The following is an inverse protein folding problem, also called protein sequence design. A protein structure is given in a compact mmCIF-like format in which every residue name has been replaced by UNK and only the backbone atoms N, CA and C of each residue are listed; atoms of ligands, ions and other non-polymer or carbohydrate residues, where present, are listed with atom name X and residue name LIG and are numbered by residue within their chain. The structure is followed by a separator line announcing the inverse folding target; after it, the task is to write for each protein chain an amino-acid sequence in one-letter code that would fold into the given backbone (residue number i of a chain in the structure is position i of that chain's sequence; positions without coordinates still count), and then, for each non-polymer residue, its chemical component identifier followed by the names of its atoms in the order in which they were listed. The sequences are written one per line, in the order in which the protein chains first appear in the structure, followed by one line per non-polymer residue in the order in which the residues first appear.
data_IF_859262092619
#
_entry.id   IF_859262092619
#
_cell.length_a   1.000
_cell.length_b   1.000
_cell.length_c   1.000
_cell.angle_alpha   90.00
_cell.angle_beta   90.00
_cell.angle_gamma   90.00
#
_symmetry.space_group_name_H-M   'P 1'
#
loop_
_entity.id
_entity.type
_entity.pdbx_description
1 polymer ?
#
# COMPACT_ATOMS: atom_id res chain seq x y z
N UNK A 1 12.80 -2.07 21.94
CA UNK A 1 11.95 -2.52 22.80
C UNK A 1 11.30 -3.86 22.75
N UNK A 2 11.85 -4.84 23.43
CA UNK A 2 10.61 -5.93 23.57
C UNK A 2 9.16 -6.16 23.21
N UNK A 3 8.54 -6.27 22.31
CA UNK A 3 7.03 -6.87 22.73
C UNK A 3 6.93 -8.17 23.31
N UNK A 4 6.33 -8.16 24.19
CA UNK A 4 6.00 -9.04 24.93
C UNK A 4 4.84 -10.09 23.74
N UNK A 5 4.99 -10.89 23.10
CA UNK A 5 4.64 -11.64 22.26
C UNK A 5 3.51 -12.18 23.37
N UNK A 6 2.20 -12.02 23.61
CA UNK A 6 1.28 -12.28 24.01
C UNK A 6 0.84 -13.58 23.62
N UNK A 7 0.73 -14.93 23.75
CA UNK A 7 0.44 -16.54 23.19
C UNK A 7 -0.41 -16.24 23.58
N UNK A 8 -1.59 -16.90 22.04
CA UNK A 8 -2.91 -17.32 22.30
C UNK A 8 -3.43 -18.24 22.98
N UNK A 9 -4.46 -18.22 23.86
CA UNK A 9 -5.16 -19.06 24.97
C UNK A 9 -4.62 -20.62 24.12
N UNK A 10 -5.11 -21.09 23.45
CA UNK A 10 -5.34 -22.02 22.36
C UNK A 10 -3.84 -22.99 22.42
N UNK A 11 -2.56 -22.23 22.06
CA UNK A 11 -0.73 -22.44 22.19
C UNK A 11 -0.74 -22.37 23.63
N UNK A 12 -1.40 -21.96 24.85
CA UNK A 12 -0.97 -22.02 25.75
C UNK A 12 -1.66 -23.01 26.51
N UNK A 13 -2.63 -23.93 26.06
CA UNK A 13 -3.78 -25.01 26.50
C UNK A 13 -2.83 -26.42 25.27
N UNK A 14 -2.46 -26.24 24.65
CA UNK A 14 -1.25 -27.53 24.09
C UNK A 14 0.13 -27.39 24.72
N UNK A 15 0.44 -26.75 24.92
CA UNK A 15 1.55 -26.48 25.19
C UNK A 15 1.68 -27.15 27.04
N UNK A 16 0.40 -26.57 27.58
CA UNK A 16 0.55 -26.93 28.81
C UNK A 16 -0.13 -28.77 29.10
N UNK A 17 -0.98 -29.06 27.89
CA UNK A 17 -0.96 -30.08 28.12
C UNK A 17 0.07 -31.40 27.56
N UNK A 18 0.85 -30.75 27.00
CA UNK A 18 2.09 -31.52 26.49
C UNK A 18 3.03 -31.56 28.06
N UNK A 19 2.84 -30.63 28.67
CA UNK A 19 4.15 -30.62 29.81
C UNK A 19 3.43 -31.56 30.98
N UNK A 20 2.22 -31.20 31.21
CA UNK A 20 1.48 -32.29 32.42
C UNK A 20 1.26 -33.55 31.84
N UNK A 21 1.58 -33.96 30.45
CA UNK A 21 1.59 -35.56 30.05
C UNK A 21 3.02 -35.57 30.49
N UNK A 22 3.99 -34.85 30.00
CA UNK A 22 5.89 -35.09 30.49
C UNK A 22 6.14 -35.16 31.88
N UNK A 23 5.45 -34.49 32.60
CA UNK A 23 5.18 -34.57 34.24
C UNK A 23 4.69 -35.72 34.75
N UNK A 24 3.52 -36.32 34.18
CA UNK A 24 3.36 -37.66 34.65
C UNK A 24 3.75 -38.78 34.45
N UNK A 25 4.48 -38.79 32.98
CA UNK A 25 5.64 -39.58 32.82
C UNK A 25 6.98 -39.64 33.73
N UNK A 26 7.09 -38.33 34.18
CA UNK A 26 8.12 -38.10 35.45
C UNK A 26 8.03 -38.63 36.63
N UNK A 27 7.16 -38.24 36.81
CA UNK A 27 7.10 -38.67 38.54
C UNK A 27 6.77 -40.15 38.63
N UNK A 28 6.29 -40.85 38.09
CA UNK A 28 6.12 -42.74 37.67
C UNK A 28 7.58 -42.75 37.82
N UNK A 29 9.27 -41.90 37.67
CA UNK A 29 10.07 -42.41 37.50
C UNK A 29 11.48 -42.03 38.62
N UNK A 30 10.93 -40.89 39.65
CA UNK A 30 11.58 -40.05 40.77
C UNK A 30 12.63 -39.58 39.78
N UNK A 31 12.59 -38.77 38.84
CA UNK A 31 13.29 -37.74 38.66
C UNK A 31 13.90 -36.82 39.35
N UNK A 32 14.75 -36.35 39.55
CA UNK A 32 15.07 -34.54 40.23
C UNK A 32 14.20 -33.31 39.75
N UNK A 33 13.62 -32.85 40.61
CA UNK A 33 13.06 -31.76 40.14
C UNK A 33 13.41 -30.98 39.31
N UNK A 34 15.07 -30.56 39.85
CA UNK A 34 15.70 -29.81 39.27
C UNK A 34 16.24 -29.76 37.83
N UNK A 35 15.87 -31.29 37.60
CA UNK A 35 16.76 -31.50 35.88
C UNK A 35 15.01 -31.30 35.23
N UNK A 36 13.70 -31.63 35.79
CA UNK A 36 12.39 -31.67 35.31
C UNK A 36 12.33 -29.97 34.97
N UNK A 37 12.52 -28.53 35.87
CA UNK A 37 12.29 -28.07 35.71
C UNK A 37 13.39 -27.18 34.39
N UNK A 38 14.69 -27.34 34.32
CA UNK A 38 16.05 -27.05 33.11
C UNK A 38 15.49 -28.15 31.87
N UNK A 39 14.32 -28.91 32.11
CA UNK A 39 13.74 -30.03 30.66
C UNK A 39 12.59 -28.60 30.23
N UNK A 40 12.13 -28.19 31.31
CA UNK A 40 10.86 -27.08 30.75
C UNK A 40 10.96 -26.38 29.99
N UNK A 41 12.16 -25.62 30.80
CA UNK A 41 12.64 -24.31 30.20
C UNK A 41 13.34 -24.27 28.87
N UNK A 42 14.24 -25.65 28.37
CA UNK A 42 14.78 -26.27 27.47
C UNK A 42 13.58 -26.22 26.23
N UNK A 43 12.59 -26.59 26.73
CA UNK A 43 11.22 -27.37 25.39
C UNK A 43 10.50 -26.01 24.98
N UNK A 44 10.46 -24.79 26.71
CA UNK A 44 9.44 -23.90 26.07
C UNK A 44 10.24 -22.68 25.27
N UNK A 45 12.29 -22.36 25.09
CA UNK A 45 13.02 -21.98 24.72
C UNK A 45 13.00 -22.15 22.83
N UNK A 46 13.13 -23.88 22.62
CA UNK A 46 13.03 -24.16 21.59
C UNK A 46 11.48 -24.26 21.04
N UNK A 47 10.74 -24.14 21.65
CA UNK A 47 9.46 -24.03 21.21
C UNK A 47 9.38 -22.34 20.27
N UNK A 48 9.43 -21.69 21.34
CA UNK A 48 9.23 -19.93 21.28
C UNK A 48 10.30 -19.50 19.95
N UNK A 49 11.88 -20.00 19.96
CA UNK A 49 12.29 -19.96 18.85
C UNK A 49 12.07 -20.11 17.06
N UNK A 50 11.17 -21.90 17.32
CA UNK A 50 10.66 -21.87 16.51
C UNK A 50 9.46 -21.57 16.03
N UNK A 51 8.63 -21.06 17.09
CA UNK A 51 7.52 -19.86 16.77
C UNK A 51 7.72 -18.40 15.95
N UNK A 52 8.56 -18.27 16.15
CA UNK A 52 9.22 -16.55 16.32
C UNK A 52 9.70 -16.99 14.61
N UNK A 53 10.43 -18.22 14.57
CA UNK A 53 10.69 -18.24 13.05
C UNK A 53 9.81 -18.63 11.68
N UNK A 54 8.98 -19.39 12.29
CA UNK A 54 7.20 -19.84 11.38
C UNK A 54 6.63 -18.42 11.47
N UNK A 55 6.73 -17.41 12.84
CA UNK A 55 6.03 -15.76 11.83
C UNK A 55 6.70 -15.06 11.27
N UNK A 56 7.89 -15.11 11.21
CA UNK A 56 8.95 -14.85 10.52
C UNK A 56 8.57 -15.13 8.91
N UNK A 57 8.45 -16.45 8.44
CA UNK A 57 8.35 -17.06 7.23
C UNK A 57 7.30 -16.64 6.46
N UNK A 58 6.01 -16.77 7.62
CA UNK A 58 4.34 -16.27 7.40
C UNK A 58 4.30 -15.05 6.96
N UNK A 59 5.30 -13.78 7.22
CA UNK A 59 5.25 -12.65 7.11
C UNK A 59 5.88 -12.35 5.71
N UNK A 60 7.08 -13.39 5.55
CA UNK A 60 7.96 -12.99 4.06
C UNK A 60 7.11 -13.57 3.30
N UNK A 61 6.01 -14.75 3.24
CA UNK A 61 5.40 -14.93 2.09
C UNK A 61 4.12 -14.64 1.90
N UNK A 62 3.83 -13.56 3.06
CA UNK A 62 2.69 -12.99 2.45
C UNK A 62 2.93 -11.31 1.87
N UNK A 63 4.43 -11.03 2.27
CA UNK A 63 4.95 -9.76 1.19
C UNK A 63 5.33 -10.56 -0.81
N UNK A 64 6.11 -11.79 -0.40
CA UNK A 64 5.98 -12.61 -1.68
C UNK A 64 5.19 -12.86 -2.30
N UNK A 65 3.38 -13.16 -2.01
CA UNK A 65 2.38 -13.44 -2.35
C UNK A 65 1.87 -12.03 -2.65
N UNK A 66 2.30 -10.75 -1.88
CA UNK A 66 1.90 -9.78 -2.94
C UNK A 66 2.49 -8.89 -3.79
N UNK A 67 3.71 -9.38 -3.66
CA UNK A 67 4.40 -8.91 -5.13
C UNK A 67 4.51 -9.57 -6.23
N UNK A 68 3.89 -10.82 -5.77
CA UNK A 68 3.50 -11.59 -7.16
C UNK A 68 2.09 -10.98 -7.29
N UNK A 69 1.25 -10.49 -6.96
CA UNK A 69 -0.33 -9.89 -7.14
C UNK A 69 0.44 -8.53 -7.63
N UNK A 70 1.08 -7.77 -7.54
CA UNK A 70 1.72 -6.90 -8.06
C UNK A 70 2.13 -6.90 -9.20
N UNK A 71 3.22 -8.05 -9.51
CA UNK A 71 3.63 -8.24 -11.01
C UNK A 71 2.08 -8.20 -11.92
N UNK A 72 1.00 -9.26 -11.15
CA UNK A 72 -0.17 -10.05 -11.95
C UNK A 72 -0.45 -8.61 -12.68
N UNK A 73 -0.99 -7.45 -11.60
CA UNK A 73 -1.62 -6.41 -11.69
C UNK A 73 -0.74 -5.52 -12.85
N UNK A 74 0.32 -5.52 -12.35
CA UNK A 74 1.30 -4.84 -13.77
C UNK A 74 1.38 -5.42 -14.95
N UNK A 75 1.19 -6.65 -15.43
CA UNK A 75 0.87 -7.58 -16.50
C UNK A 75 -0.53 -7.01 -16.97
N UNK A 76 -1.57 -6.97 -15.88
CA UNK A 76 -2.90 -6.94 -16.47
C UNK A 76 -3.62 -5.33 -17.14
N UNK A 77 -2.35 -4.76 -16.15
CA UNK A 77 -2.07 -3.36 -16.73
C UNK A 77 -1.54 -2.99 -18.14
N UNK A 78 -0.43 -3.60 -18.14
CA UNK A 78 0.06 -3.64 -19.91
C UNK A 78 -0.80 -4.36 -20.69
N UNK A 79 -1.46 -5.68 -20.80
CA UNK A 79 -3.02 -5.76 -21.10
C UNK A 79 -3.89 -4.99 -21.02
N UNK A 80 -4.01 -3.65 -20.28
CA UNK A 80 -5.20 -2.53 -20.44
C UNK A 80 -6.11 -3.31 -19.90
N UNK A 81 -6.30 -4.26 -18.36
CA UNK A 81 -6.90 -5.01 -18.04
C UNK A 81 -7.04 -3.81 -16.87
N UNK A 82 -7.75 -2.58 -16.65
CA UNK A 82 -7.56 -1.89 -15.44
C UNK A 82 -8.16 -2.13 -14.05
N UNK A 83 -9.23 -2.44 -14.36
CA UNK A 83 -10.12 -3.02 -13.01
C UNK A 83 -9.66 -4.37 -12.84
N UNK A 84 -9.21 -5.17 -13.37
CA UNK A 84 -8.28 -6.29 -12.34
C UNK A 84 -6.60 -6.00 -12.06
N UNK A 85 -6.82 -5.05 -12.72
CA UNK A 85 -4.95 -4.22 -12.12
C UNK A 85 -5.44 -3.58 -11.22
N UNK A 86 -6.36 -2.98 -11.61
CA UNK A 86 -6.69 -1.96 -9.49
C UNK A 86 -7.21 -3.41 -8.60
N UNK A 87 -7.80 -4.07 -8.90
CA UNK A 87 -8.05 -5.19 -7.77
C UNK A 87 -6.99 -5.77 -7.22
N UNK A 88 -6.10 -6.24 -8.41
CA UNK A 88 -4.79 -7.18 -8.04
C UNK A 88 -3.76 -5.90 -7.22
N UNK A 89 -4.05 -5.11 -7.29
CA UNK A 89 -3.32 -3.92 -6.47
C UNK A 89 -3.77 -4.05 -4.98
N UNK A 90 -5.40 -3.58 -4.96
CA UNK A 90 -5.97 -3.62 -3.75
C UNK A 90 -5.79 -4.65 -3.23
N UNK A 91 -5.79 -6.12 -3.33
CA UNK A 91 -5.66 -7.05 -2.62
C UNK A 91 -4.22 -7.39 -2.31
N UNK A 92 -3.14 -7.11 -3.01
CA UNK A 92 -1.69 -7.11 -2.76
C UNK A 92 -1.46 -6.16 -1.40
N UNK A 93 -2.55 -5.19 -1.54
CA UNK A 93 -2.20 -3.85 -0.24
C UNK A 93 -2.70 -4.44 0.74
N UNK A 94 -4.11 -5.28 0.51
CA UNK A 94 -4.35 -5.96 1.87
C UNK A 94 -3.97 -7.04 2.26
N UNK A 95 -3.16 -7.41 1.66
CA UNK A 95 -2.38 -8.49 2.10
C UNK A 95 -1.06 -8.01 2.71
N UNK A 96 -0.66 -7.20 2.10
CA UNK A 96 1.26 -7.05 3.07
C UNK A 96 0.78 -5.17 3.03
N UNK A 97 0.13 -4.56 3.69
CA UNK A 97 -0.07 -3.14 3.20
C UNK A 97 1.00 -2.04 3.98
N UNK A 98 2.20 -2.75 4.47
CA UNK A 98 3.54 -2.55 4.98
C UNK A 98 4.29 -1.79 3.40
N UNK A 99 3.91 -2.57 2.15
CA UNK A 99 4.79 -2.40 1.46
C UNK A 99 4.32 -1.36 -0.02
N UNK A 100 4.94 -0.57 0.01
CA UNK A 100 4.67 0.83 -0.60
C UNK A 100 4.99 0.72 -2.06
N UNK A 101 4.34 -0.22 -2.65
CA UNK A 101 5.20 -0.64 -3.87
C UNK A 101 3.89 -0.38 -4.97
N UNK A 102 2.47 -0.70 -4.90
CA UNK A 102 1.83 -1.11 -5.63
C UNK A 102 1.18 0.31 -6.37
N UNK A 103 0.83 1.27 -6.58
CA UNK A 103 0.25 1.96 -7.13
C UNK A 103 0.91 2.39 -8.65
N UNK A 104 -0.10 1.41 -9.25
CA UNK A 104 -0.96 1.33 -10.55
C UNK A 104 0.47 1.37 -12.05
N UNK A 105 -0.27 1.27 -12.91
CA UNK A 105 0.61 1.10 -14.25
C UNK A 105 0.17 1.80 -14.95
N UNK A 106 -1.24 2.48 -15.08
CA UNK A 106 -1.27 2.74 -17.23
C UNK A 106 -1.15 4.57 -16.04
N UNK A 107 -1.01 5.12 -17.58
CA UNK A 107 -0.52 6.34 -17.14
C UNK A 107 -2.12 7.37 -16.53
N UNK A 108 -3.27 7.08 -17.30
CA UNK A 108 -4.32 7.34 -17.12
C UNK A 108 -5.31 6.88 -15.78
N UNK A 109 -5.18 5.48 -15.50
CA UNK A 109 -5.27 4.88 -13.80
C UNK A 109 -4.61 5.41 -12.81
N UNK A 110 -3.15 6.27 -13.50
CA UNK A 110 -2.32 6.56 -12.11
C UNK A 110 -2.51 7.69 -12.18
N UNK A 111 -3.52 8.45 -13.40
CA UNK A 111 -4.05 10.34 -12.93
C UNK A 111 -4.87 9.68 -12.13
N UNK A 112 -6.22 8.89 -12.48
CA UNK A 112 -7.44 9.10 -11.80
C UNK A 112 -7.02 8.78 -10.21
N UNK A 113 -6.24 7.35 -10.02
CA UNK A 113 -5.61 7.32 -8.35
C UNK A 113 -5.08 8.53 -7.74
N UNK A 114 -4.25 8.96 -8.76
CA UNK A 114 -3.63 10.59 -8.06
C UNK A 114 -4.69 11.51 -8.11
N UNK A 115 -5.89 11.60 -8.79
CA UNK A 115 -6.52 12.76 -8.89
C UNK A 115 -7.39 12.49 -7.60
N UNK A 116 -7.48 10.70 -6.76
CA UNK A 116 -8.70 10.93 -5.57
C UNK A 116 -7.41 10.86 -4.51
N UNK A 117 -6.37 10.41 -4.52
CA UNK A 117 -5.13 10.68 -3.09
C UNK A 117 -5.32 12.24 -3.52
N UNK A 118 -4.92 13.20 -4.67
CA UNK A 118 -4.93 14.74 -4.63
C UNK A 118 -5.95 15.48 -3.33
N UNK A 119 -7.48 14.86 -3.88
CA UNK A 119 -8.60 15.14 -3.15
C UNK A 119 -8.40 14.57 -1.78
N UNK A 120 -7.91 13.59 -1.43
CA UNK A 120 -8.21 12.85 -0.08
C UNK A 120 -6.77 14.03 1.02
N UNK A 121 -5.58 14.41 0.22
CA UNK A 121 -5.18 15.63 0.39
C UNK A 121 -5.17 16.70 0.76
N UNK A 122 -6.28 16.90 -0.07
CA UNK A 122 -7.00 18.38 0.23
C UNK A 122 -7.87 18.45 0.78
N UNK A 123 -8.30 17.31 1.59
CA UNK A 123 -9.80 17.47 2.47
C UNK A 123 -8.73 17.34 4.10
N UNK A 124 -7.15 17.26 3.75
CA UNK A 124 -6.82 17.41 5.05
C UNK A 124 -5.97 18.59 5.09
N UNK A 125 -5.32 18.57 3.88
CA UNK A 125 -4.71 20.56 4.05
C UNK A 125 -5.75 21.04 2.46
N UNK A 126 -6.31 22.59 2.62
CA UNK A 126 -7.42 22.85 1.79
C UNK A 126 -6.04 23.95 1.26
N UNK A 127 -4.99 24.31 1.11
CA UNK A 127 -4.05 25.38 0.79
C UNK A 127 -2.50 24.41 0.08
N UNK A 128 -2.96 22.92 0.25
CA UNK A 128 -1.46 22.39 -0.71
C UNK A 128 -1.32 22.30 -1.81
N UNK A 129 -0.57 23.48 -2.46
CA UNK A 129 -0.38 23.45 -3.50
C UNK A 129 0.51 22.08 -4.37
N UNK A 130 0.92 21.53 -3.69
CA UNK A 130 1.67 20.37 -4.56
C UNK A 130 0.58 19.19 -5.14
N UNK A 131 -0.46 18.91 -4.03
CA UNK A 131 -1.90 18.26 -4.90
C UNK A 131 -2.75 19.03 -5.67
N UNK A 132 -2.60 20.27 -5.42
CA UNK A 132 -3.51 20.86 -7.20
C UNK A 132 -2.39 21.05 -8.14
N UNK A 133 -0.85 21.13 -8.11
CA UNK A 133 -0.15 20.97 -9.00
C UNK A 133 -0.35 19.49 -9.56
N UNK A 134 -0.51 18.39 -8.65
CA UNK A 134 -0.50 16.87 -9.19
C UNK A 134 -2.01 16.54 -10.00
N UNK A 135 -3.21 17.60 -9.32
CA UNK A 135 -4.35 17.13 -9.63
C UNK A 135 -3.95 18.05 -11.33
N UNK A 136 -3.32 19.35 -11.51
CA UNK A 136 -3.36 20.13 -12.53
C UNK A 136 -2.61 19.00 -13.93
N UNK A 137 -1.68 18.37 -13.47
CA UNK A 137 -1.06 17.07 -14.32
C UNK A 137 -1.73 15.84 -14.42
N UNK A 138 -2.17 15.44 -13.70
CA UNK A 138 -2.74 14.50 -13.62
C UNK A 138 -4.32 15.12 -14.83
N UNK A 139 -4.61 15.55 -14.66
CA UNK A 139 -6.13 16.23 -15.57
C UNK A 139 -5.62 16.75 -17.21
N UNK A 140 -4.35 17.27 -17.23
CA UNK A 140 -3.79 17.62 -18.36
C UNK A 140 -3.42 16.03 -19.10
N UNK A 141 -2.84 15.59 -18.35
CA UNK A 141 -2.51 13.99 -18.82
C UNK A 141 -3.81 12.86 -19.71
N UNK A 142 -5.20 13.37 -18.49
CA UNK A 142 -6.50 12.83 -19.11
C UNK A 142 -7.05 13.69 -20.13
N UNK A 143 -6.14 14.82 -20.61
CA UNK A 143 -7.06 15.90 -22.00
C UNK A 143 -7.76 16.73 -21.06
N UNK A 144 -8.52 16.73 -20.00
CA UNK A 144 -9.10 17.72 -19.27
C UNK A 144 -8.41 18.79 -18.75
N UNK A 145 -8.47 19.69 -20.19
CA UNK A 145 -7.64 21.20 -19.74
C UNK A 145 -7.92 21.84 -18.96
N UNK A 146 -9.24 21.97 -19.20
CA UNK A 146 -10.12 22.99 -18.30
C UNK A 146 -9.69 22.98 -16.84
N UNK A 147 -10.13 21.87 -16.44
CA UNK A 147 -9.90 21.39 -14.82
C UNK A 147 -8.54 21.52 -15.04
N UNK A 148 -7.17 20.84 -15.83
CA UNK A 148 -5.81 21.18 -15.61
C UNK A 148 -5.25 22.80 -15.27
N UNK A 149 -6.43 23.67 -15.93
CA UNK A 149 -6.18 24.85 -15.85
C UNK A 149 -6.26 25.23 -14.51
N UNK A 150 -7.31 24.63 -14.33
CA UNK A 150 -7.91 25.52 -12.71
C UNK A 150 -7.26 25.06 -11.55
N UNK A 151 -6.93 23.79 -11.64
CA UNK A 151 -5.85 23.26 -10.91
C UNK A 151 -4.68 24.26 -9.91
N UNK A 152 -4.25 24.74 -11.88
CA UNK A 152 -2.50 24.77 -12.12
C UNK A 152 -3.13 26.82 -11.51
N UNK A 153 -3.80 27.24 -11.76
CA UNK A 153 -4.51 28.49 -10.91
C UNK A 153 -4.10 28.46 -9.55
N UNK A 154 -5.51 27.51 -9.13
CA UNK A 154 -5.36 27.25 -7.48
C UNK A 154 -3.89 27.27 -6.93
N UNK A 155 -2.89 26.11 -7.83
CA UNK A 155 -1.94 26.39 -6.87
C UNK A 155 -0.40 27.64 -6.97
N UNK A 156 -0.86 28.33 -7.85
CA UNK A 156 -0.38 29.17 -8.32
C UNK A 156 -0.85 30.81 -7.04
N UNK A 157 -2.17 30.37 -6.99
CA UNK A 157 -2.66 31.64 -6.24
C UNK A 157 -1.93 31.14 -4.87
N UNK A 158 -1.63 30.05 -4.44
CA UNK A 158 -1.03 29.98 -2.95
C UNK A 158 0.53 29.76 -3.30
N UNK A 159 1.39 29.81 -4.53
CA UNK A 159 2.54 29.69 -4.45
C UNK A 159 2.73 30.64 -6.27
N UNK A 160 2.61 31.92 -5.81
CA UNK A 160 3.05 32.80 -7.27
C UNK A 160 4.06 32.75 -7.89
N UNK A 161 5.36 32.51 -7.46
CA UNK A 161 6.90 32.89 -8.01
C UNK A 161 7.06 31.15 -8.66
N UNK A 162 6.16 29.95 -8.42
CA UNK A 162 6.28 28.86 -8.81
C UNK A 162 6.48 28.84 -10.25
N UNK A 163 7.80 28.69 -10.62
CA UNK A 163 7.97 28.78 -11.95
C UNK A 163 7.90 27.31 -12.92
N UNK A 164 7.60 26.60 -12.08
CA UNK A 164 7.38 24.80 -12.79
C UNK A 164 5.77 24.76 -12.70
N UNK A 165 4.79 25.37 -12.53
CA UNK A 165 3.24 25.45 -12.45
C UNK A 165 2.92 26.42 -13.34
N UNK A 166 3.88 27.42 -13.57
CA UNK A 166 3.58 28.97 -14.49
C UNK A 166 4.05 27.71 -15.92
N UNK A 167 4.97 27.14 -16.34
CA UNK A 167 5.29 26.31 -17.26
C UNK A 167 3.80 25.39 -17.58
N UNK A 168 3.80 25.06 -16.53
CA UNK A 168 2.70 23.60 -16.84
C UNK A 168 1.39 24.33 -17.10
N UNK A 169 1.03 25.63 -16.33
CA UNK A 169 -0.21 26.25 -16.80
C UNK A 169 -0.13 26.45 -18.28
N UNK A 170 0.94 27.22 -18.41
CA UNK A 170 0.76 27.28 -20.11
C UNK A 170 0.80 26.58 -21.00
N UNK A 171 1.21 25.50 -20.62
CA UNK A 171 1.15 24.62 -21.85
C UNK A 171 -0.56 23.67 -21.69
N UNK A 172 -1.18 23.82 -20.41
CA UNK A 172 -2.64 23.43 -20.02
C UNK A 172 -3.29 23.88 -20.88
N UNK A 173 -3.05 25.72 -21.00
CA UNK A 173 -3.82 27.00 -21.78
C UNK A 173 -4.00 26.75 -23.11
N UNK A 174 -2.29 26.76 -23.83
CA UNK A 174 -2.10 26.38 -24.85
C UNK A 174 -2.90 25.01 -26.06
N UNK A 175 -3.21 24.00 -25.02
CA UNK A 175 -3.77 22.86 -25.59
C UNK A 175 -5.17 23.11 -25.31
N UNK A 176 -5.80 23.77 -24.55
CA UNK A 176 -7.35 24.23 -24.36
C UNK A 176 -7.92 25.21 -25.65
N UNK A 177 -6.55 26.31 -26.17
CA UNK A 177 -6.85 26.77 -26.88
C UNK A 177 -6.94 26.26 -28.21
N UNK A 178 -6.19 25.42 -28.42
CA UNK A 178 -6.12 24.71 -30.23
C UNK A 178 -7.15 23.58 -30.04
N UNK A 179 -8.10 23.21 -28.89
CA UNK A 179 -9.35 22.35 -28.99
C UNK A 179 -10.48 23.59 -28.99
N UNK A 180 -10.50 24.94 -28.33
CA UNK A 180 -11.49 25.39 -29.22
C UNK A 180 -11.63 25.77 -30.63
N UNK A 181 -10.32 26.04 -31.26
CA UNK A 181 -10.46 26.43 -32.36
C UNK A 181 -10.51 25.56 -33.27
N UNK A 182 -10.47 24.22 -33.17
CA UNK A 182 -11.01 22.89 -33.93
C UNK A 182 -12.50 22.81 -33.39
N UNK A 183 -13.07 22.88 -32.84
CA UNK A 183 -14.13 23.01 -32.51
C UNK A 183 -14.69 23.92 -33.11
N UNK A 184 -14.69 24.98 -33.32
CA UNK A 184 -15.20 26.48 -33.81
C UNK A 184 -15.13 26.09 -35.36
N UNK A 185 -14.46 25.56 -36.43
CA UNK A 185 -14.27 25.14 -37.50
C UNK A 185 -15.02 23.91 -37.91
N UNK A 186 -15.43 23.10 -37.13
CA UNK A 186 -16.09 22.03 -37.44
C UNK A 186 -17.57 22.11 -37.28
N UNK A 187 -17.80 23.33 -36.76
CA UNK A 187 -19.24 23.84 -37.04
C UNK A 187 -19.79 25.29 -38.30
N UNK A 188 -18.59 25.49 -38.80
CA UNK A 188 -19.16 26.28 -39.75
C UNK A 188 -18.98 26.09 -41.20
N UNK A 189 -18.92 23.98 -41.66
CA UNK A 189 -19.47 23.56 -42.78
C UNK A 189 -20.93 23.40 -42.48
#
# INVERSE_FOLDING_TARGET
MSSKLEMSENDRFLAFSILEYFKTCIEGEKIPSTKVEALKENIFKVFMEKREKLNLEQEELKMKKAEELKAQGNVKLSEKCYEEAIKLYTEAIGLYPKSAIYFGNSQQGKYDQAIEDCHQALKIDPNYTKAYSRLGLAFLQLHNYEKSVENYKKALSFDPNNENIKNALAQAESKLQTINRNQNESTSE
#
